data_IF_794612509728
#
_entry.id   IF_794612509728
#
_cell.length_a   1.000
_cell.length_b   1.000
_cell.length_c   1.000
_cell.angle_alpha   90.00
_cell.angle_beta   90.00
_cell.angle_gamma   90.00
#
_symmetry.space_group_name_H-M   'P 1'
#
loop_
_entity.id
_entity.type
_entity.pdbx_description
1 polymer ?
#
# COMPACT_ATOMS: atom_id res chain seq x y z
N UNK A 1 0.20 0.49 -20.83
CA UNK A 1 0.48 1.12 -19.82
C UNK A 1 -0.90 0.32 -18.32
N UNK A 2 -0.87 -0.59 -18.08
CA UNK A 2 -1.50 -1.05 -16.96
C UNK A 2 -1.03 -0.92 -15.83
N UNK A 3 -1.31 -0.52 -14.94
CA UNK A 3 -1.00 -0.09 -13.26
C UNK A 3 -1.14 -1.27 -12.55
N UNK A 4 -0.34 -2.54 -13.15
CA UNK A 4 0.07 -3.73 -12.32
C UNK A 4 0.34 -3.69 -10.99
N UNK A 5 -0.73 -3.04 -10.45
CA UNK A 5 -0.79 -3.07 -8.66
C UNK A 5 0.57 -3.35 -8.19
N UNK A 6 1.30 -2.69 -7.22
CA UNK A 6 2.69 -2.78 -7.01
C UNK A 6 2.62 -3.91 -5.93
N UNK A 7 1.49 -3.40 -5.16
CA UNK A 7 1.33 -4.08 -3.92
C UNK A 7 1.31 -5.95 -4.42
N UNK A 8 0.65 -6.41 -5.54
CA UNK A 8 0.53 -7.72 -5.94
C UNK A 8 1.99 -8.11 -6.17
N UNK A 9 3.03 -7.52 -7.07
CA UNK A 9 4.30 -7.55 -7.10
C UNK A 9 4.92 -7.77 -5.98
N UNK A 10 4.92 -7.21 -4.70
CA UNK A 10 5.56 -6.97 -3.42
C UNK A 10 5.27 -8.78 -2.97
N UNK A 11 3.31 -8.73 -3.02
CA UNK A 11 3.47 -9.54 -2.27
C UNK A 11 3.44 -11.47 -2.93
N UNK A 12 3.79 -11.33 -4.11
CA UNK A 12 4.57 -12.32 -5.22
C UNK A 12 5.69 -12.18 -4.87
N UNK A 13 6.31 -11.49 -4.65
CA UNK A 13 7.91 -11.39 -4.64
C UNK A 13 8.40 -12.65 -3.14
N UNK A 14 7.46 -12.11 -2.17
CA UNK A 14 7.62 -12.84 -1.18
C UNK A 14 7.21 -14.29 -1.21
N UNK A 15 6.54 -14.40 -1.74
CA UNK A 15 6.36 -15.99 -2.64
C UNK A 15 7.57 -16.98 -2.94
N UNK A 16 8.17 -16.26 -4.10
CA UNK A 16 9.06 -16.99 -5.31
C UNK A 16 10.10 -16.81 -4.77
N UNK A 17 11.05 -15.99 -3.80
CA UNK A 17 12.38 -15.79 -4.18
C UNK A 17 12.81 -16.67 -2.40
N UNK A 18 12.26 -16.36 -1.42
CA UNK A 18 13.07 -16.45 0.07
C UNK A 18 13.24 -15.27 -0.29
N UNK A 19 13.26 -14.42 0.96
CA UNK A 19 13.80 -13.25 1.03
C UNK A 19 14.71 -12.47 1.17
N UNK A 20 15.87 -12.91 0.45
CA UNK A 20 17.51 -12.37 0.11
C UNK A 20 17.60 -10.81 -0.10
N UNK A 21 16.36 -10.36 -0.97
CA UNK A 21 16.84 -8.75 -1.19
C UNK A 21 15.01 -8.47 -1.61
N UNK A 22 14.48 -7.77 -0.66
CA UNK A 22 13.17 -6.98 -1.30
C UNK A 22 13.94 -5.48 -1.16
N UNK A 23 14.31 -4.48 -2.41
CA UNK A 23 14.48 -3.59 -1.88
C UNK A 23 13.01 -2.47 -1.91
N UNK A 24 12.45 -2.22 -0.66
CA UNK A 24 11.36 -1.42 -0.24
C UNK A 24 11.44 -0.23 -0.61
N UNK A 25 11.15 0.15 -1.81
CA UNK A 25 11.44 1.92 -2.60
C UNK A 25 10.12 2.22 -2.05
N UNK A 26 8.76 1.91 -1.76
CA UNK A 26 7.74 2.33 -1.73
C UNK A 26 6.97 2.02 -0.31
N UNK A 27 6.72 2.76 0.71
CA UNK A 27 6.35 2.80 2.20
C UNK A 27 4.93 3.14 2.04
N UNK A 28 4.52 3.70 0.79
CA UNK A 28 3.25 4.50 0.72
C UNK A 28 2.25 3.90 0.14
N UNK A 29 1.10 3.64 0.98
CA UNK A 29 -0.02 2.59 0.89
C UNK A 29 -1.60 3.91 0.53
N UNK A 30 -2.03 3.38 -0.51
CA UNK A 30 -3.43 3.36 -0.82
C UNK A 30 -4.42 2.45 -1.49
N UNK A 31 -5.58 2.65 -1.17
CA UNK A 31 -6.82 1.68 -1.96
C UNK A 31 -6.76 2.31 -3.20
N UNK A 32 -6.94 1.28 -4.06
CA UNK A 32 -7.16 1.26 -5.77
C UNK A 32 -8.59 2.16 -5.76
N UNK A 33 -9.54 1.90 -4.78
CA UNK A 33 -11.42 2.58 -4.66
C UNK A 33 -10.57 4.13 -4.64
N UNK A 34 -9.74 4.34 -3.81
CA UNK A 34 -9.98 5.64 -3.18
C UNK A 34 -9.45 6.50 -4.30
N UNK A 35 -8.29 5.76 -5.16
CA UNK A 35 -7.79 6.28 -6.24
C UNK A 35 -8.75 6.82 -7.31
N UNK A 36 -9.42 6.10 -7.74
CA UNK A 36 -10.81 5.90 -8.42
C UNK A 36 -11.37 7.45 -8.19
N UNK A 37 -12.00 7.14 -6.83
CA UNK A 37 -12.90 7.92 -6.41
C UNK A 37 -12.37 9.55 -6.37
N UNK A 38 -11.12 9.37 -5.74
CA UNK A 38 -10.39 10.42 -5.97
C UNK A 38 -10.32 11.40 -7.20
N UNK A 39 -10.43 10.84 -8.18
CA UNK A 39 -10.25 11.00 -9.70
C UNK A 39 -11.63 11.54 -9.83
N UNK A 40 -12.29 10.74 -9.78
CA UNK A 40 -14.07 11.58 -10.15
C UNK A 40 -14.26 12.71 -9.33
N UNK A 41 -14.17 12.74 -7.91
CA UNK A 41 -14.28 13.50 -6.93
C UNK A 41 -13.53 14.81 -7.64
N UNK A 42 -12.46 14.84 -7.88
CA UNK A 42 -11.51 15.62 -8.56
C UNK A 42 -12.24 16.92 -9.90
N UNK A 43 -12.49 15.37 -10.87
CA UNK A 43 -12.77 16.22 -11.98
C UNK A 43 -14.43 16.51 -11.86
N UNK A 44 -15.62 16.19 -11.09
CA UNK A 44 -17.21 16.57 -10.95
C UNK A 44 -16.82 17.62 -10.12
N UNK A 45 -15.81 18.65 -8.92
CA UNK A 45 -16.03 19.60 -8.46
C UNK A 45 -15.25 20.83 -9.29
N UNK A 46 -16.09 21.76 -9.13
CA UNK A 46 -15.32 23.15 -10.08
C UNK A 46 -14.43 24.08 -9.31
N UNK A 47 -14.00 23.68 -8.49
CA UNK A 47 -13.74 24.29 -7.43
C UNK A 47 -12.39 23.29 -7.23
N UNK A 48 -11.73 21.67 -7.86
CA UNK A 48 -10.55 21.02 -7.42
C UNK A 48 -9.44 22.05 -8.22
N UNK A 49 -8.75 21.70 -7.92
CA UNK A 49 -7.74 22.42 -8.72
C UNK A 49 -6.11 21.98 -8.26
N UNK A 50 -4.94 21.95 -9.14
CA UNK A 50 -3.95 22.10 -8.46
C UNK A 50 -3.52 19.93 -8.43
N UNK A 51 -2.70 19.67 -7.26
CA UNK A 51 -2.15 18.40 -7.40
C UNK A 51 -2.78 18.11 -5.61
N UNK A 52 -3.20 16.61 -5.90
CA UNK A 52 -3.80 16.09 -4.78
C UNK A 52 -3.13 14.60 -4.43
N UNK A 53 -2.46 14.50 -3.33
CA UNK A 53 -1.83 13.59 -2.60
C UNK A 53 -2.80 12.35 -2.14
N UNK A 54 -2.41 11.13 -2.63
CA UNK A 54 -3.30 10.28 -2.26
C UNK A 54 -2.50 8.76 -1.50
N UNK A 55 -2.29 9.24 -0.04
CA UNK A 55 -1.43 8.49 0.38
C UNK A 55 -2.66 8.00 1.76
N UNK A 56 -2.60 6.76 2.26
CA UNK A 56 -3.75 6.66 3.68
C UNK A 56 -2.54 6.66 4.44
N UNK A 57 -1.23 5.61 4.35
CA UNK A 57 -0.55 5.70 5.66
C UNK A 57 1.02 5.24 4.73
N UNK A 58 1.72 5.67 5.26
CA UNK A 58 3.44 5.51 4.72
C UNK A 58 3.75 4.19 6.18
N UNK A 59 4.30 2.68 5.44
CA UNK A 59 4.47 1.69 6.32
C UNK A 59 5.84 1.50 5.99
N UNK A 60 6.79 1.70 7.41
CA UNK A 60 7.99 1.23 7.26
C UNK A 60 7.71 -0.51 7.01
N UNK A 61 9.12 -0.84 6.74
CA UNK A 61 9.01 -2.38 6.84
C UNK A 61 9.01 -3.44 7.70
N UNK A 62 9.27 -3.15 8.92
CA UNK A 62 8.85 -3.24 10.40
C UNK A 62 7.90 -3.33 10.58
N UNK A 63 6.93 -2.14 10.17
CA UNK A 63 5.42 -2.11 10.09
C UNK A 63 5.14 -2.92 9.84
N UNK A 64 4.90 -2.93 8.29
CA UNK A 64 4.47 -4.01 7.31
C UNK A 64 4.30 -5.49 7.66
N UNK A 65 5.82 -5.80 7.78
CA UNK A 65 5.87 -6.86 8.41
C UNK A 65 5.02 -7.56 9.23
N UNK A 66 5.07 -6.88 10.84
CA UNK A 66 4.40 -6.51 12.04
C UNK A 66 2.69 -6.88 11.14
N UNK A 67 1.77 -5.84 10.60
CA UNK A 67 0.55 -5.58 10.49
C UNK A 67 0.40 -7.48 9.34
N UNK A 68 1.53 -7.43 8.10
CA UNK A 68 1.01 -8.97 7.50
C UNK A 68 1.02 -10.12 8.91
N UNK A 69 1.57 -10.15 9.83
CA UNK A 69 1.89 -11.32 10.80
C UNK A 69 0.64 -11.34 11.65
N UNK A 70 -0.35 -10.36 11.98
CA UNK A 70 -1.49 -9.68 12.84
C UNK A 70 -2.43 -10.11 11.94
N UNK A 71 -2.47 -9.85 10.19
CA UNK A 71 -3.53 -10.01 9.48
C UNK A 71 -3.41 -11.50 9.14
N UNK A 72 -2.10 -12.35 8.69
CA UNK A 72 -2.31 -13.62 8.05
C UNK A 72 -0.85 -14.05 9.22
N UNK A 73 -1.43 -14.76 9.99
CA UNK A 73 -0.69 -15.64 10.72
C UNK A 73 -0.10 -17.04 10.17
N UNK A 74 -0.67 -17.53 9.18
CA UNK A 74 -0.36 -18.91 8.23
C UNK A 74 0.62 -18.43 7.17
N UNK A 75 1.04 -17.47 6.98
CA UNK A 75 1.97 -17.09 5.94
C UNK A 75 3.42 -16.77 6.68
N UNK A 76 4.46 -17.58 6.16
CA UNK A 76 5.62 -17.63 6.59
C UNK A 76 6.36 -16.57 5.94
N UNK A 77 6.71 -15.38 6.81
CA UNK A 77 7.31 -14.02 6.68
C UNK A 77 8.43 -13.57 6.76
N UNK A 78 9.87 -13.07 6.15
CA UNK A 78 11.10 -13.04 6.69
C UNK A 78 11.25 -12.43 7.68
N UNK A 79 11.57 -12.49 8.42
CA UNK A 79 12.57 -12.20 9.60
C UNK A 79 13.21 -10.63 9.62
N UNK A 80 14.26 -10.68 8.55
CA UNK A 80 14.67 -9.26 8.41
C UNK A 80 14.83 -8.80 6.97
N UNK A 81 15.08 -8.08 7.26
CA UNK A 81 15.13 -6.90 5.22
C UNK A 81 16.15 -7.21 5.17
N UNK A 82 16.94 -7.20 4.03
CA UNK A 82 18.21 -6.87 3.48
C UNK A 82 18.81 -5.40 3.99
N UNK A 83 20.26 -5.44 4.81
CA UNK A 83 21.05 -4.43 4.99
C UNK A 83 20.51 -3.18 6.14
N UNK A 84 21.45 -3.33 6.96
CA UNK A 84 20.99 -2.94 8.23
C UNK A 84 21.42 -1.01 8.14
N UNK A 85 21.14 -0.38 7.06
CA UNK A 85 20.56 0.81 6.83
C UNK A 85 19.60 1.48 7.82
N UNK A 86 19.77 2.93 8.12
CA UNK A 86 18.40 3.01 9.13
C UNK A 86 17.71 3.80 8.09
N UNK A 87 16.52 2.58 8.11
CA UNK A 87 15.45 3.50 7.85
C UNK A 87 15.00 4.59 7.56
N UNK A 88 14.75 5.65 6.57
CA UNK A 88 14.67 6.86 6.45
C UNK A 88 13.24 7.23 7.42
N UNK A 89 13.67 8.70 7.86
CA UNK A 89 13.01 9.00 9.10
C UNK A 89 11.62 8.81 8.79
N UNK A 90 10.45 8.35 9.70
CA UNK A 90 8.98 7.90 9.02
C UNK A 90 8.76 9.21 8.86
N UNK A 91 8.22 9.82 8.16
CA UNK A 91 7.65 10.51 7.24
C UNK A 91 5.78 10.19 6.68
N UNK A 92 5.38 11.30 7.35
CA UNK A 92 3.84 11.64 6.77
C UNK A 92 3.78 12.49 5.14
N UNK A 93 2.54 11.57 4.61
CA UNK A 93 1.99 12.55 3.22
C UNK A 93 0.64 13.38 4.19
N UNK A 94 0.27 14.11 3.83
CA UNK A 94 -0.66 15.56 3.92
C UNK A 94 -2.24 15.02 2.98
N UNK A 95 -2.75 14.40 3.97
CA UNK A 95 -4.48 13.94 3.16
C UNK A 95 -5.29 15.05 3.03
N UNK A 96 -4.91 16.16 3.57
CA UNK A 96 -6.08 17.10 4.25
C UNK A 96 -6.89 17.79 2.52
N UNK A 97 -5.71 17.57 1.22
CA UNK A 97 -6.03 18.10 0.11
C UNK A 97 -7.14 17.23 -0.33
N UNK A 98 -6.57 16.09 -0.34
CA UNK A 98 -7.62 14.90 -0.72
C UNK A 98 -8.83 14.56 -0.14
N UNK A 99 -8.87 14.74 0.95
CA UNK A 99 -10.16 15.02 2.36
C UNK A 99 -11.11 16.11 1.85
N UNK A 100 -10.64 17.29 1.00
CA UNK A 100 -11.64 18.68 1.03
C UNK A 100 -12.36 18.20 -0.13
N UNK A 101 -11.82 17.02 -1.30
CA UNK A 101 -12.73 16.85 -2.01
C UNK A 101 -13.85 15.81 -1.49
N UNK A 102 -14.42 15.44 -0.22
CA UNK A 102 -15.01 14.89 0.50
C UNK A 102 -14.47 13.06 0.32
N UNK A 103 -13.05 12.26 0.26
CA UNK A 103 -12.69 11.81 0.18
C UNK A 103 -11.96 10.71 1.47
N UNK A 104 -13.21 9.87 0.91
CA UNK A 104 -12.24 8.71 2.88
C UNK A 104 -11.38 7.87 2.45
N UNK A 105 -10.21 8.13 3.12
CA UNK A 105 -9.26 6.81 3.22
C UNK A 105 -9.70 5.36 3.56
N UNK A 106 -10.18 4.75 2.47
CA UNK A 106 -9.74 3.15 3.27
C UNK A 106 -8.28 2.65 4.11
N UNK A 107 -9.02 2.03 5.39
CA UNK A 107 -7.47 2.32 5.87
C UNK A 107 -6.49 0.66 5.38
N UNK A 108 -5.58 0.81 5.19
CA UNK A 108 -4.58 0.02 4.73
C UNK A 108 -4.93 -1.58 5.13
N UNK A 109 -5.16 -1.93 6.29
CA UNK A 109 -5.66 -3.78 6.93
C UNK A 109 -6.80 -3.37 5.78
N UNK A 110 -7.59 -2.96 5.37
CA UNK A 110 -8.74 -2.89 4.87
C UNK A 110 -8.00 -3.86 3.03
N UNK A 111 -7.49 -2.52 2.81
CA UNK A 111 -6.74 -3.02 1.45
C UNK A 111 -5.43 -4.19 1.53
N UNK A 112 -5.15 -4.32 2.68
CA UNK A 112 -4.77 -5.85 2.01
C UNK A 112 -4.84 -7.11 2.83
N UNK A 113 -6.10 -7.00 3.84
CA UNK A 113 -7.00 -8.23 3.30
C UNK A 113 -7.66 -8.64 1.82
N UNK A 114 -8.24 -7.47 1.03
CA UNK A 114 -8.84 -7.66 -0.06
C UNK A 114 -8.03 -7.87 -1.09
N UNK A 115 -6.68 -7.54 -1.00
CA UNK A 115 -6.15 -7.71 -1.92
C UNK A 115 -5.26 -9.32 -1.72
N UNK A 116 -5.08 -9.70 -0.82
CA UNK A 116 -4.80 -10.60 0.03
C UNK A 116 -5.57 -12.20 -0.61
N UNK A 117 -7.03 -11.85 -0.47
CA UNK A 117 -8.04 -12.66 -1.03
C UNK A 117 -8.02 -12.79 -2.50
N UNK A 118 -8.25 -11.82 -3.13
CA UNK A 118 -8.26 -11.27 -3.99
C UNK A 118 -6.84 -12.33 -5.05
N UNK A 119 -5.68 -12.29 -4.34
CA UNK A 119 -4.76 -13.31 -5.19
C UNK A 119 -5.08 -14.29 -4.98
N UNK A 120 -5.33 -14.71 -3.74
CA UNK A 120 -5.57 -16.32 -3.13
C UNK A 120 -6.82 -16.96 -4.20
N UNK A 121 -8.07 -15.96 -4.73
CA UNK A 121 -9.30 -16.37 -5.33
C UNK A 121 -8.43 -16.82 -6.86
N UNK A 122 -7.06 -16.20 -7.18
CA UNK A 122 -6.00 -16.18 -8.55
C UNK A 122 -5.47 -17.43 -8.39
N UNK A 123 -5.46 -18.23 -7.09
CA UNK A 123 -4.73 -19.23 -7.39
C UNK A 123 -2.99 -18.34 -7.02
N UNK A 124 -2.47 -16.88 -6.47
CA UNK A 124 -1.47 -16.40 -7.22
C UNK A 124 -1.14 -16.47 -5.37
N UNK A 125 -1.81 -16.89 -4.71
CA UNK A 125 -1.15 -17.03 -3.10
C UNK A 125 -1.57 -18.66 -2.67
#
# INVERSE_FOLDING_TARGET
MGIRSLLVLTVLHMKSRGAESVPLIYPAWVDVRDVANAHILAFENPSASGRYCLVERVLQFSEFVKLMRELFPDINLPEKCGDDHPFASSYKVSRERAESLGLKFTPVEVTLKDTFESLRARNLF
#
